data_IF_690824922750
#
_entry.id   IF_690824922750
#
_cell.length_a   1.000
_cell.length_b   1.000
_cell.length_c   1.000
_cell.angle_alpha   90.00
_cell.angle_beta   90.00
_cell.angle_gamma   90.00
#
_symmetry.space_group_name_H-M   'P 1'
#
loop_
_entity.id
_entity.type
_entity.pdbx_description
1 polymer ?
#
# COMPACT_ATOMS: atom_id res chain seq x y z
N UNK A 1 19.16 -7.85 -1.09
CA UNK A 1 18.27 -8.26 -1.29
C UNK A 1 18.50 -9.11 -3.19
N UNK A 2 18.58 -9.93 -3.43
CA UNK A 2 18.89 -10.00 -4.99
C UNK A 2 16.95 -10.34 -5.27
N UNK A 3 16.82 -9.56 -6.32
CA UNK A 3 15.84 -9.76 -6.45
C UNK A 3 15.47 -10.89 -7.10
N UNK A 4 14.12 -11.59 -6.56
CA UNK A 4 13.37 -13.01 -7.22
C UNK A 4 13.36 -12.90 -8.71
N UNK A 5 14.26 -13.62 -9.56
CA UNK A 5 14.28 -14.14 -10.96
C UNK A 5 12.81 -13.84 -11.33
N UNK A 6 11.99 -12.65 -12.01
CA UNK A 6 11.07 -12.89 -12.95
C UNK A 6 11.02 -14.11 -14.67
N UNK A 7 10.17 -15.11 -14.29
CA UNK A 7 9.97 -15.86 -15.20
C UNK A 7 9.34 -15.31 -16.62
N UNK A 8 9.93 -15.68 -17.45
CA UNK A 8 9.38 -15.35 -18.74
C UNK A 8 8.75 -16.25 -19.69
N UNK A 9 7.25 -16.54 -19.39
CA UNK A 9 6.50 -17.62 -19.66
C UNK A 9 6.47 -17.57 -21.40
N UNK A 10 6.50 -16.60 -21.80
CA UNK A 10 6.41 -16.45 -23.65
C UNK A 10 7.81 -16.47 -24.20
N UNK A 11 8.17 -17.42 -24.60
CA UNK A 11 10.00 -17.25 -25.38
C UNK A 11 9.85 -16.94 -26.41
N UNK A 12 8.61 -15.96 -27.29
CA UNK A 12 8.50 -15.46 -28.80
C UNK A 12 8.58 -13.75 -28.26
N UNK A 13 9.49 -13.35 -29.33
CA UNK A 13 9.73 -11.88 -29.19
C UNK A 13 9.44 -11.36 -30.37
N UNK A 14 9.42 -9.86 -30.81
CA UNK A 14 8.80 -9.38 -32.02
C UNK A 14 8.90 -10.09 -33.26
N UNK A 15 10.68 -10.43 -33.25
CA UNK A 15 11.13 -11.10 -34.65
C UNK A 15 10.70 -12.40 -34.94
N UNK A 16 10.31 -13.23 -33.48
CA UNK A 16 10.31 -14.52 -34.13
C UNK A 16 8.94 -14.56 -34.17
N UNK A 17 7.98 -13.73 -33.53
CA UNK A 17 6.36 -13.49 -34.18
C UNK A 17 6.32 -13.03 -35.68
N UNK A 18 7.30 -11.76 -36.47
CA UNK A 18 6.99 -11.64 -37.71
C UNK A 18 7.32 -13.04 -38.27
N UNK A 19 8.47 -14.10 -37.96
CA UNK A 19 8.72 -15.06 -38.98
C UNK A 19 7.87 -15.95 -38.69
N UNK A 20 7.80 -16.01 -37.71
CA UNK A 20 6.14 -17.36 -37.48
C UNK A 20 5.32 -17.15 -38.78
N UNK A 21 4.68 -15.28 -38.47
CA UNK A 21 3.23 -14.85 -39.34
C UNK A 21 3.83 -15.09 -40.63
N UNK A 22 5.36 -15.16 -41.76
CA UNK A 22 5.94 -15.27 -42.70
C UNK A 22 5.91 -16.69 -43.23
N UNK A 23 6.14 -17.58 -42.11
CA UNK A 23 6.06 -18.94 -42.23
C UNK A 23 4.74 -19.60 -42.37
N UNK A 24 3.86 -18.92 -41.28
CA UNK A 24 2.53 -19.62 -41.82
C UNK A 24 1.16 -19.03 -43.13
N UNK A 25 2.25 -17.80 -43.70
CA UNK A 25 1.29 -17.37 -44.90
C UNK A 25 1.48 -17.77 -46.20
N UNK A 26 3.24 -18.43 -46.27
CA UNK A 26 3.98 -19.08 -46.69
C UNK A 26 3.12 -21.01 -47.21
N UNK A 27 2.90 -21.49 -46.25
CA UNK A 27 1.67 -22.53 -46.12
C UNK A 27 0.84 -23.12 -46.11
N UNK A 28 0.32 -21.74 -45.77
CA UNK A 28 -1.25 -21.41 -46.01
C UNK A 28 -1.72 -21.38 -47.90
N UNK A 29 -1.10 -19.61 -47.94
CA UNK A 29 -1.24 -19.53 -49.19
C UNK A 29 -0.37 -19.56 -50.49
N UNK A 30 0.50 -20.58 -50.07
CA UNK A 30 1.75 -20.85 -50.94
C UNK A 30 2.50 -19.27 -51.35
N UNK A 31 3.76 -19.75 -51.84
CA UNK A 31 5.00 -18.78 -52.08
C UNK A 31 4.53 -18.08 -53.72
N UNK A 32 3.38 -18.36 -54.14
CA UNK A 32 3.01 -17.77 -55.63
C UNK A 32 2.08 -16.54 -54.72
N UNK A 33 1.58 -16.39 -54.30
CA UNK A 33 0.75 -15.48 -54.00
C UNK A 33 1.36 -14.01 -53.32
N UNK A 34 2.16 -14.48 -52.34
CA UNK A 34 3.08 -13.00 -51.66
C UNK A 34 4.41 -13.70 -51.36
N UNK A 35 4.85 -13.65 -52.27
CA UNK A 35 6.56 -14.52 -51.71
C UNK A 35 7.72 -12.81 -51.70
N UNK A 36 7.02 -11.68 -51.63
CA UNK A 36 7.58 -9.99 -51.30
C UNK A 36 7.65 -9.81 -49.80
N UNK A 37 8.63 -10.01 -48.84
CA UNK A 37 8.73 -9.72 -47.49
C UNK A 37 10.09 -9.25 -47.31
N UNK A 38 10.41 -7.91 -47.92
CA UNK A 38 11.51 -7.20 -47.84
C UNK A 38 11.05 -5.96 -47.07
N UNK A 39 12.12 -5.28 -46.22
CA UNK A 39 11.68 -4.78 -45.62
C UNK A 39 10.66 -3.43 -45.95
N UNK A 40 10.98 -2.87 -47.28
CA UNK A 40 9.94 -1.83 -47.73
C UNK A 40 8.60 -2.29 -48.31
N UNK A 41 8.55 -3.68 -47.84
CA UNK A 41 6.85 -4.06 -48.45
C UNK A 41 6.22 -3.42 -47.21
N UNK A 42 5.24 -2.72 -47.56
CA UNK A 42 3.73 -2.59 -47.25
C UNK A 42 3.10 -3.68 -46.38
N UNK A 43 3.22 -5.01 -46.95
CA UNK A 43 2.85 -6.18 -46.63
C UNK A 43 3.44 -6.29 -45.25
N UNK A 44 4.90 -6.60 -45.40
CA UNK A 44 5.98 -6.61 -44.10
C UNK A 44 5.61 -5.59 -43.15
N UNK A 45 5.36 -4.54 -43.38
CA UNK A 45 5.24 -3.09 -42.89
C UNK A 45 3.97 -3.59 -41.60
N UNK A 46 2.78 -4.03 -42.57
CA UNK A 46 1.61 -4.46 -41.57
C UNK A 46 1.71 -5.56 -40.86
N UNK A 47 3.02 -6.64 -41.36
CA UNK A 47 2.99 -7.71 -40.55
C UNK A 47 3.75 -7.35 -39.30
N UNK A 48 4.48 -6.14 -39.59
CA UNK A 48 5.77 -5.67 -37.91
C UNK A 48 4.10 -5.02 -37.12
N UNK A 49 4.23 -4.62 -37.85
CA UNK A 49 2.68 -3.79 -36.60
C UNK A 49 1.83 -4.52 -35.80
N UNK A 50 1.75 -5.95 -36.62
CA UNK A 50 0.81 -6.70 -35.81
C UNK A 50 1.49 -7.72 -34.82
N UNK A 51 2.55 -7.87 -35.48
CA UNK A 51 4.14 -8.43 -34.11
C UNK A 51 4.01 -7.94 -32.97
N UNK A 52 4.31 -6.45 -33.29
CA UNK A 52 4.58 -5.43 -32.01
C UNK A 52 3.25 -5.48 -31.09
N UNK A 53 1.93 -5.08 -31.73
CA UNK A 53 0.95 -5.63 -30.69
C UNK A 53 0.93 -6.76 -30.30
N UNK A 54 1.56 -7.88 -30.76
CA UNK A 54 1.24 -9.59 -30.53
C UNK A 54 1.99 -9.28 -29.10
N UNK A 55 3.82 -8.79 -29.44
CA UNK A 55 4.92 -8.75 -28.42
C UNK A 55 4.29 -7.68 -27.21
N UNK A 56 3.64 -7.01 -27.58
CA UNK A 56 2.87 -5.59 -26.64
C UNK A 56 2.07 -6.92 -25.54
N UNK A 57 1.38 -7.51 -25.96
CA UNK A 57 0.36 -8.27 -25.06
C UNK A 57 0.69 -9.50 -24.56
N UNK A 58 2.18 -10.42 -25.05
CA UNK A 58 3.12 -11.09 -24.42
C UNK A 58 3.54 -10.65 -23.40
N UNK A 59 3.84 -9.38 -23.48
CA UNK A 59 4.51 -8.61 -22.14
C UNK A 59 3.54 -8.69 -20.91
N UNK A 60 2.07 -8.04 -21.52
CA UNK A 60 1.13 -7.68 -20.56
C UNK A 60 0.56 -9.28 -19.84
N UNK A 61 0.52 -10.37 -20.41
CA UNK A 61 0.59 -11.39 -20.18
C UNK A 61 1.54 -12.17 -19.20
N UNK A 62 2.80 -11.76 -19.26
CA UNK A 62 4.15 -12.18 -18.65
C UNK A 62 3.96 -11.48 -17.39
N UNK A 63 3.80 -10.23 -17.75
CA UNK A 63 3.68 -9.46 -16.26
C UNK A 63 2.78 -9.47 -15.60
N UNK A 64 1.17 -10.18 -15.77
CA UNK A 64 0.31 -10.50 -14.81
C UNK A 64 0.47 -12.25 -14.69
N UNK A 65 1.17 -13.01 -15.39
CA UNK A 65 1.26 -14.29 -14.87
C UNK A 65 2.35 -13.89 -13.15
N UNK A 66 3.46 -13.76 -13.37
CA UNK A 66 4.38 -12.89 -12.96
C UNK A 66 3.44 -12.49 -11.46
N UNK A 67 2.76 -11.51 -11.59
CA UNK A 67 1.36 -11.16 -10.42
C UNK A 67 0.76 -12.03 -9.65
N UNK A 68 0.50 -13.27 -10.67
CA UNK A 68 -0.16 -14.29 -9.84
C UNK A 68 0.72 -14.73 -8.45
N UNK A 69 1.42 -14.74 -8.84
CA UNK A 69 2.49 -15.79 -7.74
C UNK A 69 3.03 -14.54 -6.47
N UNK A 70 3.12 -14.90 -5.15
CA UNK A 70 3.57 -14.27 -4.20
C UNK A 70 5.41 -13.73 -4.21
N UNK A 71 6.22 -14.77 -4.96
CA UNK A 71 7.46 -14.53 -4.63
C UNK A 71 7.83 -13.95 -6.35
N UNK A 72 7.00 -13.63 -6.84
CA UNK A 72 6.97 -12.83 -8.46
C UNK A 72 6.08 -11.30 -8.54
N UNK A 73 5.49 -11.51 -7.77
CA UNK A 73 4.93 -10.16 -7.72
C UNK A 73 5.87 -9.05 -7.33
N UNK A 74 5.19 -7.92 -7.71
CA UNK A 74 5.91 -6.65 -7.74
C UNK A 74 4.73 -5.64 -7.17
N UNK A 75 3.69 -5.93 -7.17
CA UNK A 75 2.36 -4.84 -6.96
C UNK A 75 2.15 -4.60 -5.80
N UNK A 76 2.46 -3.65 -4.58
CA UNK A 76 2.00 -4.34 -3.43
C UNK A 76 0.70 -4.08 -3.31
N UNK A 77 -0.39 -3.99 -4.07
CA UNK A 77 -1.80 -4.26 -3.59
C UNK A 77 -2.14 -5.82 -3.88
N UNK A 78 -1.65 -6.97 -4.58
CA UNK A 78 -1.53 -7.87 -5.42
C UNK A 78 -1.17 -8.71 -4.18
N UNK A 79 0.41 -8.01 -3.42
CA UNK A 79 1.00 -9.20 -2.88
C UNK A 79 -0.05 -8.93 -1.61
N UNK A 80 -0.47 -8.13 -0.95
CA UNK A 80 -1.82 -7.48 -0.16
C UNK A 80 -2.58 -8.90 -0.09
N UNK A 81 -3.07 -8.53 -1.19
CA UNK A 81 -4.51 -9.59 -1.93
C UNK A 81 -4.21 -10.87 -1.88
N UNK A 82 -3.32 -11.25 -1.94
CA UNK A 82 -2.73 -12.72 -2.00
C UNK A 82 -2.59 -13.48 -0.70
N UNK A 83 -1.88 -12.18 0.45
CA UNK A 83 -1.81 -12.24 1.96
C UNK A 83 -3.06 -12.70 2.26
N UNK A 84 -4.13 -12.22 1.76
CA UNK A 84 -5.57 -11.68 2.45
C UNK A 84 -5.92 -13.33 2.02
N UNK A 85 -5.66 -13.55 0.94
CA UNK A 85 -6.45 -14.96 0.52
C UNK A 85 -6.07 -16.26 1.38
N UNK A 86 -4.76 -16.40 2.10
CA UNK A 86 -4.23 -17.13 3.66
C UNK A 86 -4.15 -16.53 4.82
N UNK A 87 -4.98 -15.72 4.68
CA UNK A 87 -5.54 -14.92 6.19
C UNK A 87 -4.59 -14.44 6.49
N UNK A 88 -3.80 -13.93 6.07
CA UNK A 88 -2.40 -13.38 7.05
C UNK A 88 -2.59 -11.33 6.22
N UNK A 89 -2.25 -10.73 7.42
CA UNK A 89 -2.62 -9.47 7.05
C UNK A 89 -1.15 -9.14 7.20
N UNK A 90 -0.87 -8.06 6.23
CA UNK A 90 0.74 -7.63 6.30
C UNK A 90 1.18 -6.50 7.45
N UNK A 91 1.50 -6.66 7.81
CA UNK A 91 1.72 -5.41 8.99
C UNK A 91 2.21 -4.13 7.98
N UNK A 92 1.63 -3.06 8.88
CA UNK A 92 1.74 -1.91 8.24
C UNK A 92 3.21 -1.21 8.47
N UNK A 93 3.21 0.10 8.24
CA UNK A 93 5.11 1.10 8.67
C UNK A 93 4.23 0.80 10.32
N UNK A 94 5.71 0.53 11.60
CA UNK A 94 5.62 0.63 12.81
C UNK A 94 5.95 1.63 13.04
N UNK A 95 6.00 2.36 14.43
CA UNK A 95 6.11 3.93 14.68
C UNK A 95 7.91 3.62 15.57
N UNK A 96 8.28 4.08 15.18
CA UNK A 96 10.07 4.00 16.42
C UNK A 96 9.28 4.19 17.93
N UNK A 97 9.49 3.62 18.83
CA UNK A 97 9.28 4.18 20.41
C UNK A 97 10.90 4.28 20.95
N UNK A 98 10.43 5.13 21.73
CA UNK A 98 11.33 5.66 22.36
C UNK A 98 11.55 6.34 24.18
N UNK A 99 12.11 5.79 24.84
CA UNK A 99 12.11 5.84 26.01
C UNK A 99 12.65 7.52 26.09
N UNK A 100 11.97 8.56 26.65
CA UNK A 100 12.87 10.08 27.05
C UNK A 100 13.17 10.60 28.20
N UNK A 101 13.75 11.67 28.34
CA UNK A 101 13.79 11.59 29.89
C UNK A 101 13.75 13.08 30.05
N UNK A 102 12.41 13.55 30.63
CA UNK A 102 11.97 14.52 30.70
C UNK A 102 12.20 15.39 32.17
N UNK A 103 13.13 16.77 32.20
CA UNK A 103 13.21 17.33 33.05
C UNK A 103 12.68 19.07 33.30
N UNK A 104 12.83 19.45 34.46
CA UNK A 104 12.14 20.11 34.54
C UNK A 104 13.31 21.10 35.06
N UNK A 105 13.51 22.56 34.72
CA UNK A 105 14.38 23.67 35.19
C UNK A 105 15.12 23.81 36.49
N UNK A 106 13.65 23.64 37.21
CA UNK A 106 13.87 23.55 38.83
C UNK A 106 12.94 22.45 39.37
N UNK A 107 13.12 21.92 40.63
CA UNK A 107 12.45 21.22 41.89
C UNK A 107 11.06 22.16 41.56
N UNK A 108 9.89 21.34 41.69
CA UNK A 108 8.66 22.13 41.59
C UNK A 108 7.75 21.33 43.10
N UNK A 109 7.63 22.13 44.08
CA UNK A 109 6.86 22.15 45.78
C UNK A 109 5.91 20.92 45.44
N UNK A 110 5.16 20.94 44.21
CA UNK A 110 3.78 20.01 43.85
C UNK A 110 4.23 19.44 43.10
N UNK A 111 3.61 18.08 42.90
CA UNK A 111 3.62 16.67 41.75
C UNK A 111 3.44 17.54 40.30
N UNK A 112 4.61 17.36 39.34
CA UNK A 112 4.20 17.68 38.02
C UNK A 112 3.43 16.89 37.05
N UNK A 113 1.86 17.11 36.54
CA UNK A 113 1.55 16.12 35.33
C UNK A 113 2.06 16.24 34.35
N UNK A 114 2.27 15.54 33.41
CA UNK A 114 2.62 15.47 31.90
C UNK A 114 1.37 14.23 31.97
N UNK A 115 0.87 14.79 30.38
CA UNK A 115 -0.52 14.10 30.16
C UNK A 115 -0.16 12.95 29.07
N UNK A 116 -0.80 12.01 29.21
CA UNK A 116 -0.40 11.25 28.07
C UNK A 116 -0.86 12.06 26.49
N UNK A 117 -0.70 11.60 25.51
CA UNK A 117 -0.36 12.46 24.25
C UNK A 117 0.04 13.63 24.11
N UNK A 118 1.45 13.79 25.17
CA UNK A 118 2.09 15.18 25.02
C UNK A 118 2.89 14.83 23.65
N UNK A 119 3.02 16.00 22.91
CA UNK A 119 3.70 16.34 21.48
C UNK A 119 5.18 16.52 22.23
N UNK A 120 6.04 15.81 21.93
CA UNK A 120 8.01 16.09 21.65
C UNK A 120 7.79 16.22 20.39
N UNK A 121 8.67 17.59 20.59
CA UNK A 121 9.67 17.32 19.12
C UNK A 121 11.06 17.05 19.29
N UNK A 122 11.65 16.86 18.30
CA UNK A 122 13.14 16.81 17.92
C UNK A 122 13.91 17.81 17.10
N UNK A 123 14.77 18.65 17.38
CA UNK A 123 15.18 19.44 16.96
C UNK A 123 15.70 19.00 15.22
N UNK A 124 15.32 17.97 14.73
CA UNK A 124 15.50 17.73 13.59
C UNK A 124 14.08 17.51 13.14
N UNK A 125 12.76 17.78 13.53
CA UNK A 125 11.78 17.83 13.43
C UNK A 125 10.58 16.85 13.33
N UNK A 126 11.36 15.75 14.21
CA UNK A 126 10.36 14.61 13.92
C UNK A 126 9.61 14.66 15.06
N UNK A 127 8.07 14.27 15.68
CA UNK A 127 7.43 14.75 16.20
C UNK A 127 7.25 13.11 17.09
N UNK A 128 7.35 12.99 18.27
CA UNK A 128 6.87 11.82 19.12
C UNK A 128 5.70 12.04 20.43
N UNK A 129 4.91 10.83 20.83
CA UNK A 129 3.49 11.30 21.73
C UNK A 129 4.08 10.43 22.81
N UNK A 130 3.68 10.87 24.13
CA UNK A 130 3.76 10.18 25.29
C UNK A 130 2.83 9.50 25.41
N UNK A 131 2.97 8.19 25.90
CA UNK A 131 1.50 7.08 25.83
C UNK A 131 0.77 6.94 26.89
N UNK A 132 1.51 7.41 27.92
CA UNK A 132 1.20 7.32 29.10
C UNK A 132 1.27 8.74 29.89
N UNK A 133 0.07 8.83 30.80
CA UNK A 133 0.07 9.93 31.85
C UNK A 133 1.51 9.71 32.78
N UNK A 134 2.49 11.02 32.72
CA UNK A 134 3.43 10.62 33.88
C UNK A 134 3.47 11.55 34.95
N UNK A 135 4.29 11.13 35.99
CA UNK A 135 4.00 12.26 37.77
C UNK A 135 5.85 12.54 37.80
N UNK A 136 5.89 13.77 37.37
CA UNK A 136 7.62 14.16 37.98
C UNK A 136 6.94 14.75 39.61
N UNK A 137 7.39 14.01 40.89
CA UNK A 137 7.09 13.85 41.86
C UNK A 137 7.63 15.30 42.46
N UNK A 138 7.21 15.67 43.74
CA UNK A 138 7.50 16.87 44.20
C UNK A 138 9.11 16.66 44.53
N UNK A 139 9.94 17.64 44.30
CA UNK A 139 11.29 17.43 44.39
C UNK A 139 12.00 16.85 43.34
N UNK A 140 11.62 16.28 42.82
CA UNK A 140 12.50 15.76 41.58
C UNK A 140 12.56 16.86 40.35
N UNK A 141 13.19 16.50 39.68
CA UNK A 141 13.84 17.05 38.69
C UNK A 141 13.34 16.19 37.00
N UNK A 142 13.36 14.97 37.20
CA UNK A 142 13.25 14.21 36.48
C UNK A 142 12.64 12.97 35.65
N UNK A 143 11.85 12.69 34.92
CA UNK A 143 11.69 11.03 34.93
C UNK A 143 11.57 10.55 33.66
N UNK A 144 11.44 9.41 33.40
CA UNK A 144 11.49 8.26 31.62
C UNK A 144 10.02 8.41 31.43
N UNK A 145 9.81 8.61 30.39
CA UNK A 145 8.71 8.93 29.73
C UNK A 145 8.61 7.95 28.46
N UNK A 146 8.12 6.82 28.15
CA UNK A 146 8.08 6.47 27.02
C UNK A 146 7.29 7.24 25.79
N UNK A 147 7.71 7.43 24.60
CA UNK A 147 7.20 7.99 23.65
C UNK A 147 6.99 7.58 22.29
N UNK A 148 6.00 7.49 21.90
CA UNK A 148 5.99 6.77 19.77
C UNK A 148 5.87 7.88 18.96
N UNK A 149 7.20 7.78 18.01
CA UNK A 149 7.06 8.60 16.72
C UNK A 149 5.68 8.94 16.11
N UNK A 150 5.07 9.89 15.84
CA UNK A 150 3.69 10.37 15.71
C UNK A 150 3.41 11.18 16.19
N UNK A 151 1.77 12.06 15.94
CA UNK A 151 1.08 12.23 16.58
C UNK A 151 -0.70 11.77 16.39
N UNK A 152 -1.46 11.97 17.15
CA UNK A 152 -2.79 11.79 17.86
C UNK A 152 -3.28 12.94 16.96
N UNK A 153 -4.26 12.71 15.81
CA UNK A 153 -4.96 13.74 15.26
C UNK A 153 -6.25 13.53 14.94
N UNK A 154 -7.36 14.40 14.93
CA UNK A 154 -8.75 14.30 15.15
C UNK A 154 -8.92 15.04 13.47
N UNK A 155 -9.52 14.45 12.56
CA UNK A 155 -10.02 15.21 11.23
C UNK A 155 -11.37 15.12 10.09
N UNK A 156 -11.57 15.67 10.18
CA UNK A 156 -13.47 15.55 9.39
C UNK A 156 -13.05 14.90 8.12
N UNK A 157 -13.70 13.97 7.92
CA UNK A 157 -13.11 13.08 6.73
C UNK A 157 -14.80 13.31 5.61
N UNK A 158 -15.14 13.54 6.01
CA UNK A 158 -16.45 13.96 5.19
C UNK A 158 -17.98 14.16 5.90
N UNK A 159 -18.97 13.68 5.19
CA UNK A 159 -20.70 14.13 5.90
C UNK A 159 -21.26 12.94 5.14
N UNK A 160 -21.61 11.70 6.08
CA UNK A 160 -22.83 10.59 5.71
C UNK A 160 -24.05 11.32 4.90
N UNK A 161 -24.53 10.46 4.04
CA UNK A 161 -25.55 10.92 3.62
C UNK A 161 -26.60 10.04 3.50
N UNK A 162 -26.45 9.13 5.12
CA UNK A 162 -27.22 7.88 5.20
C UNK A 162 -27.36 6.73 4.22
N UNK A 163 -26.80 6.76 2.83
CA UNK A 163 -26.74 5.55 2.32
C UNK A 163 -25.82 4.77 2.85
N UNK A 164 -25.68 2.93 2.35
CA UNK A 164 -25.22 2.60 2.52
C UNK A 164 -23.90 2.10 1.70
N UNK A 165 -22.69 1.50 2.41
CA UNK A 165 -21.44 1.02 1.76
C UNK A 165 -21.06 2.70 1.68
N UNK A 166 -20.63 3.19 2.21
CA UNK A 166 -20.01 4.77 2.02
C UNK A 166 -18.66 4.71 2.52
N UNK A 167 -17.95 5.10 1.78
CA UNK A 167 -16.13 5.74 1.77
C UNK A 167 -15.76 6.42 1.88
N UNK A 168 -14.78 6.77 3.10
CA UNK A 168 -14.29 8.24 3.47
C UNK A 168 -13.01 8.34 2.81
N UNK A 169 -12.24 9.16 2.59
CA UNK A 169 -10.54 9.15 2.28
C UNK A 169 -9.99 10.00 3.66
N UNK A 170 -9.09 9.45 4.23
CA UNK A 170 -8.22 10.44 4.74
C UNK A 170 -7.30 11.60 4.06
N UNK A 171 -7.70 12.88 3.95
CA UNK A 171 -6.74 14.10 3.10
C UNK A 171 -5.27 13.78 3.74
N UNK A 172 -4.68 12.51 4.19
CA UNK A 172 -3.21 13.01 4.60
C UNK A 172 -2.32 11.55 4.77
N UNK A 173 -1.35 11.56 4.17
CA UNK A 173 -0.13 10.94 3.95
C UNK A 173 0.26 10.13 4.88
N UNK A 174 0.38 8.65 4.90
CA UNK A 174 1.64 8.21 6.53
C UNK A 174 0.73 7.92 8.11
N UNK A 175 -0.55 7.83 7.60
CA UNK A 175 -1.25 7.06 8.63
C UNK A 175 -0.70 5.86 9.02
N UNK A 176 -0.26 5.47 10.49
CA UNK A 176 -0.22 4.31 10.54
C UNK A 176 -1.15 3.50 11.39
N UNK A 177 -1.78 4.53 11.92
CA UNK A 177 -3.33 3.68 12.69
C UNK A 177 -4.22 4.53 12.47
N UNK A 178 -5.47 4.15 12.86
CA UNK A 178 -7.04 4.65 12.85
C UNK A 178 -7.41 3.94 13.95
N UNK A 179 -7.79 4.57 14.81
CA UNK A 179 -7.98 4.32 16.59
C UNK A 179 -9.59 4.19 16.54
N UNK A 180 -10.10 5.14 15.89
CA UNK A 180 -11.97 5.30 15.99
C UNK A 180 -12.33 5.96 15.12
N UNK A 181 -13.40 6.09 14.24
CA UNK A 181 -14.49 7.59 14.31
C UNK A 181 -15.59 7.52 14.85
N UNK A 182 -15.65 9.14 14.91
CA UNK A 182 -16.90 9.68 15.46
C UNK A 182 -17.95 9.84 14.32
N UNK A 183 -18.81 9.13 14.47
CA UNK A 183 -20.61 9.18 13.76
C UNK A 183 -21.27 10.02 14.67
N UNK A 184 -22.25 10.86 14.53
CA UNK A 184 -23.16 11.60 14.90
C UNK A 184 -23.02 11.55 16.73
N UNK A 185 -22.00 11.78 17.00
CA UNK A 185 -21.91 11.77 18.18
C UNK A 185 -21.85 10.36 19.06
N UNK A 186 -21.36 9.48 18.17
CA UNK A 186 -21.15 7.97 18.66
C UNK A 186 -19.74 8.19 18.10
N UNK A 187 -19.21 7.00 18.98
CA UNK A 187 -17.80 6.53 18.39
C UNK A 187 -17.72 5.37 18.11
N UNK A 188 -17.15 4.74 16.79
CA UNK A 188 -17.59 3.80 16.15
C UNK A 188 -15.88 2.74 16.56
N UNK A 189 -15.87 1.51 16.49
CA UNK A 189 -14.58 0.86 16.35
C UNK A 189 -14.48 0.33 14.85
N UNK A 190 -12.77 0.56 15.21
CA UNK A 190 -12.27 -0.30 13.84
C UNK A 190 -12.38 -2.02 13.87
N UNK A 191 -13.06 -2.66 13.30
CA UNK A 191 -13.12 -4.04 12.97
C UNK A 191 -12.34 -4.51 11.38
N UNK A 192 -11.62 -5.76 11.30
CA UNK A 192 -10.71 -6.23 10.63
C UNK A 192 -12.29 -6.16 9.38
N UNK A 193 -13.54 -6.73 9.71
CA UNK A 193 -14.33 -7.45 8.70
C UNK A 193 -15.63 -6.94 9.40
N UNK A 194 -16.87 -6.55 8.74
CA UNK A 194 -18.32 -6.07 8.89
C UNK A 194 -19.06 -7.69 8.94
N UNK A 195 -18.17 -8.91 7.88
CA UNK A 195 -19.29 -9.56 7.64
C UNK A 195 -19.77 -10.51 8.89
N UNK A 196 -19.07 -10.23 10.12
CA UNK A 196 -19.38 -11.15 11.05
C UNK A 196 -20.43 -9.94 12.30
N UNK A 197 -20.94 -9.06 11.49
CA UNK A 197 -21.35 -7.76 12.40
C UNK A 197 -22.71 -7.92 12.61
N UNK A 198 -23.54 -7.05 13.89
CA UNK A 198 -24.83 -6.66 13.87
C UNK A 198 -25.51 -5.91 13.06
N UNK A 199 -26.21 -5.96 12.54
CA UNK A 199 -26.69 -4.46 12.26
C UNK A 199 -26.84 -3.42 12.48
N UNK A 200 -26.99 -3.79 13.95
CA UNK A 200 -26.86 -1.68 14.69
C UNK A 200 -25.35 -1.70 15.26
N UNK A 201 -24.28 -2.30 15.13
CA UNK A 201 -22.97 -2.45 15.51
C UNK A 201 -22.45 -1.28 15.06
N UNK A 202 -22.23 -0.18 16.01
CA UNK A 202 -21.40 0.78 16.04
C UNK A 202 -19.29 0.49 14.86
N UNK A 203 -19.63 0.44 13.92
CA UNK A 203 -18.10 -0.90 13.58
C UNK A 203 -17.77 0.01 12.21
N UNK A 204 -16.74 -0.12 11.60
CA UNK A 204 -15.87 0.07 10.57
C UNK A 204 -15.17 -0.49 10.23
N UNK A 205 -14.75 -0.54 8.75
CA UNK A 205 -13.33 -1.16 8.43
C UNK A 205 -12.27 0.22 7.72
N UNK A 206 -11.20 -0.22 8.04
CA UNK A 206 -10.30 0.83 7.87
C UNK A 206 -9.06 -0.29 6.51
N UNK A 207 -8.63 0.53 6.00
CA UNK A 207 -7.50 0.62 4.90
C UNK A 207 -6.45 1.34 4.75
N UNK A 208 -5.08 1.22 5.10
CA UNK A 208 -3.98 1.83 5.14
C UNK A 208 -3.25 1.61 4.25
N UNK A 209 -2.97 2.20 2.94
CA UNK A 209 -1.80 1.85 1.86
C UNK A 209 -0.84 2.68 2.77
N UNK A 210 0.08 1.80 2.98
CA UNK A 210 1.75 2.42 3.83
C UNK A 210 2.25 2.19 1.89
#
# INVERSE_FOLDING_TARGET
MAGLKRFKYTDKDHQAIVEDCITRIKEVYGASYWNDFEEDNAGRMLLEAFAYVADLLLFYLDRQANETYLPTAAERQNIINMCKLIGYTPKSAQPSQVSVTVSLDKPHALDVILPAQSVLETSGGLTFETQSETVITAGQLDVNVEAVEGETLSEIVGTSDGEAWQEFYLPRSGVIEILDAEIGGHTWAVVESLADQSENAEVFTAEIDA
#
